data_IF_228984637131
#
_entry.id   IF_228984637131
#
_cell.length_a   1.000
_cell.length_b   1.000
_cell.length_c   1.000
_cell.angle_alpha   90.00
_cell.angle_beta   90.00
_cell.angle_gamma   90.00
#
_symmetry.space_group_name_H-M   'P 1'
#
loop_
_entity.id
_entity.type
_entity.pdbx_description
1 polymer ?
#
# COMPACT_ATOMS: atom_id res chain seq x y z
N UNK A 1 10.42 -19.29 5.51
CA UNK A 1 9.38 -18.25 6.28
C UNK A 1 8.91 -17.09 5.60
N UNK A 2 7.95 -17.04 4.83
CA UNK A 2 7.91 -15.19 4.26
C UNK A 2 7.58 -14.60 5.55
N UNK A 3 8.40 -13.54 5.39
CA UNK A 3 8.24 -12.35 6.65
C UNK A 3 7.42 -11.66 6.53
N UNK A 4 6.47 -12.06 6.96
CA UNK A 4 4.73 -10.78 6.60
C UNK A 4 5.35 -9.66 7.67
N UNK A 5 5.96 -8.77 6.90
CA UNK A 5 6.51 -7.45 7.70
C UNK A 5 7.03 -6.74 6.71
N UNK A 6 6.32 -5.36 6.26
CA UNK A 6 6.50 -4.80 5.41
C UNK A 6 7.78 -3.66 5.78
N UNK A 7 7.99 -3.91 7.30
CA UNK A 7 8.93 -3.14 8.05
C UNK A 7 10.73 -3.20 7.75
N UNK A 8 10.86 -4.71 7.66
CA UNK A 8 11.95 -4.84 7.24
C UNK A 8 12.58 -4.93 5.85
N UNK A 9 11.67 -5.11 4.86
CA UNK A 9 12.00 -5.00 3.57
C UNK A 9 12.00 -2.80 3.08
N UNK A 10 11.01 -1.85 3.84
CA UNK A 10 11.29 -1.19 4.17
C UNK A 10 12.47 -0.47 4.84
N UNK A 11 13.03 -0.81 5.87
CA UNK A 11 14.24 -0.46 6.29
C UNK A 11 15.73 -1.25 5.70
N UNK A 12 16.05 -1.94 4.62
CA UNK A 12 16.78 -2.62 3.92
C UNK A 12 16.91 -1.90 2.92
N UNK A 13 15.32 -1.15 1.98
CA UNK A 13 15.10 -0.12 1.06
C UNK A 13 15.84 0.67 1.49
N UNK A 14 16.40 1.44 2.80
CA UNK A 14 16.19 2.76 3.27
C UNK A 14 14.96 3.48 2.70
N UNK A 15 13.74 3.17 2.36
CA UNK A 15 12.84 4.00 2.49
C UNK A 15 13.06 5.17 3.04
N UNK A 16 12.74 6.51 2.49
CA UNK A 16 12.85 7.65 2.97
C UNK A 16 11.27 8.09 2.95
N UNK A 17 11.28 9.47 3.35
CA UNK A 17 10.04 9.91 3.90
C UNK A 17 9.05 10.50 2.63
N UNK A 18 9.91 10.77 1.71
CA UNK A 18 9.43 11.42 0.37
C UNK A 18 8.83 9.75 -0.30
N UNK A 19 9.96 8.91 -0.45
CA UNK A 19 9.36 7.10 -0.88
C UNK A 19 8.06 6.92 -0.45
N UNK A 20 7.76 6.96 0.66
CA UNK A 20 7.43 6.62 1.53
C UNK A 20 5.87 7.20 1.17
N UNK A 21 5.76 8.22 1.47
CA UNK A 21 4.98 9.37 0.57
C UNK A 21 4.33 8.88 -0.68
N UNK A 22 4.95 8.99 -1.54
CA UNK A 22 4.87 8.32 -2.91
C UNK A 22 4.33 7.03 -3.02
N UNK A 23 4.70 5.98 -1.95
CA UNK A 23 4.06 5.12 -2.33
C UNK A 23 2.36 4.70 -1.80
N UNK A 24 2.72 5.13 -0.30
CA UNK A 24 0.96 5.90 0.07
C UNK A 24 -0.07 6.33 -0.29
N UNK A 25 0.32 7.63 -1.24
CA UNK A 25 -0.49 8.03 -2.34
C UNK A 25 -0.73 7.02 -3.43
N UNK A 26 0.10 5.95 -3.78
CA UNK A 26 -0.26 5.09 -4.64
C UNK A 26 -0.78 4.25 -4.30
N UNK A 27 -0.72 3.46 -3.58
CA UNK A 27 -1.91 2.85 -2.52
C UNK A 27 -2.85 3.08 -2.19
N UNK A 28 -3.41 4.49 -1.97
CA UNK A 28 -4.61 4.92 -0.89
C UNK A 28 -5.73 5.56 -2.11
N UNK A 29 -5.07 5.71 -3.68
CA UNK A 29 -6.38 6.18 -4.61
C UNK A 29 -6.09 4.43 -5.80
N UNK A 30 -6.70 3.42 -5.36
CA UNK A 30 -7.26 2.14 -5.54
C UNK A 30 -8.28 2.81 -6.93
N UNK A 31 -8.15 2.51 -8.11
CA UNK A 31 -8.67 3.32 -9.54
C UNK A 31 -9.28 2.12 -9.95
N UNK A 32 -10.47 2.02 -10.70
CA UNK A 32 -11.44 0.80 -10.89
C UNK A 32 -12.38 0.24 -10.22
N UNK A 33 -12.33 0.74 -8.90
CA UNK A 33 -13.38 0.17 -7.99
C UNK A 33 -14.53 -0.27 -8.24
N UNK A 34 -15.66 -0.94 -8.01
CA UNK A 34 -16.81 -1.23 -8.27
C UNK A 34 -18.04 0.07 -7.85
N UNK A 35 -18.67 0.32 -9.08
CA UNK A 35 -19.53 2.02 -9.04
C UNK A 35 -18.34 3.51 -8.46
N UNK A 36 -17.21 3.01 -8.59
CA UNK A 36 -16.59 4.43 -8.71
C UNK A 36 -17.14 5.09 -10.25
N UNK A 37 -17.22 6.22 -9.71
CA UNK A 37 -17.39 7.05 -11.26
C UNK A 37 -16.14 7.70 -11.78
N UNK A 38 -15.99 7.48 -13.88
CA UNK A 38 -15.22 7.54 -14.23
C UNK A 38 -14.12 8.85 -14.14
N UNK A 39 -15.29 9.88 -13.84
CA UNK A 39 -14.34 11.32 -13.20
C UNK A 39 -13.11 11.05 -12.17
N UNK A 40 -13.77 10.24 -11.33
CA UNK A 40 -13.31 10.02 -10.15
C UNK A 40 -11.87 8.76 -10.11
N UNK A 41 -12.08 8.13 -11.23
CA UNK A 41 -10.75 7.35 -11.56
C UNK A 41 -9.61 8.01 -12.42
N UNK A 42 -9.93 8.78 -13.50
CA UNK A 42 -9.47 9.66 -13.97
C UNK A 42 -8.48 11.01 -13.60
N UNK A 43 -9.13 11.49 -12.59
CA UNK A 43 -8.82 12.10 -11.32
C UNK A 43 -7.29 11.49 -10.27
N UNK A 44 -7.71 10.60 -9.77
CA UNK A 44 -6.52 9.54 -9.25
C UNK A 44 -5.64 8.63 -10.20
N UNK A 45 -5.78 8.62 -11.24
CA UNK A 45 -5.15 8.73 -12.78
C UNK A 45 -4.08 9.21 -12.47
N UNK A 46 -4.56 10.81 -12.26
CA UNK A 46 -3.67 12.27 -13.49
C UNK A 46 -2.94 11.96 -11.71
N UNK A 47 -3.51 11.95 -10.46
CA UNK A 47 -2.35 11.78 -9.19
C UNK A 47 -1.75 11.43 -8.99
N UNK A 48 -1.87 9.89 -9.46
CA UNK A 48 -0.84 8.95 -9.44
C UNK A 48 0.34 9.07 -10.57
N UNK A 49 0.27 9.78 -11.70
CA UNK A 49 1.17 10.18 -12.57
C UNK A 49 1.87 11.51 -12.26
N UNK A 50 1.65 12.47 -11.45
CA UNK A 50 2.34 13.33 -10.67
C UNK A 50 3.17 12.79 -10.11
N UNK A 51 2.82 11.66 -9.03
CA UNK A 51 3.81 11.46 -8.02
C UNK A 51 4.67 10.75 -8.42
N UNK A 52 4.50 9.60 -9.26
CA UNK A 52 5.84 9.08 -10.40
C UNK A 52 6.95 9.84 -10.99
N UNK A 53 5.66 10.71 -11.45
CA UNK A 53 6.82 12.13 -12.31
C UNK A 53 7.53 12.50 -11.03
N UNK A 54 7.42 13.31 -10.11
CA UNK A 54 7.97 13.78 -9.01
C UNK A 54 8.58 12.78 -8.33
N UNK A 55 8.37 11.58 -8.03
CA UNK A 55 9.57 10.76 -7.64
C UNK A 55 10.85 10.53 -8.96
N UNK A 56 9.94 10.51 -9.83
CA UNK A 56 11.19 10.35 -10.77
C UNK A 56 12.18 11.33 -11.04
N UNK A 57 11.90 12.38 -10.87
CA UNK A 57 12.32 13.84 -10.42
C UNK A 57 13.37 13.69 -9.22
N UNK A 58 12.98 13.74 -8.02
CA UNK A 58 13.38 13.52 -6.88
C UNK A 58 14.53 12.41 -6.51
N UNK A 59 14.43 11.26 -7.45
CA UNK A 59 15.56 9.89 -7.76
C UNK A 59 16.64 10.41 -8.39
N UNK A 60 16.53 11.69 -9.84
CA UNK A 60 17.31 12.05 -10.42
C UNK A 60 18.19 12.74 -9.67
N UNK A 61 17.52 13.76 -9.19
CA UNK A 61 18.32 15.62 -8.84
C UNK A 61 18.57 15.40 -7.75
N UNK A 62 17.48 14.76 -6.48
CA UNK A 62 18.09 15.22 -4.60
C UNK A 62 18.81 13.82 -5.10
N UNK A 63 18.71 12.66 -4.83
CA UNK A 63 19.48 11.04 -4.57
C UNK A 63 20.60 10.61 -5.64
N UNK A 64 20.42 11.55 -6.83
CA UNK A 64 21.48 11.34 -7.52
C UNK A 64 21.48 9.97 -7.79
N UNK A 65 20.42 9.08 -8.00
CA UNK A 65 20.67 7.98 -8.47
C UNK A 65 20.56 7.42 -10.19
N UNK A 66 21.26 6.65 -10.30
CA UNK A 66 21.85 6.44 -11.53
C UNK A 66 21.07 5.90 -12.55
N UNK A 67 20.08 4.83 -12.22
CA UNK A 67 19.02 4.38 -12.94
C UNK A 67 17.84 4.39 -11.80
N UNK A 68 17.01 5.84 -11.97
CA UNK A 68 15.45 5.82 -11.10
C UNK A 68 14.85 4.98 -11.39
N UNK A 69 14.78 4.37 -12.59
CA UNK A 69 13.51 2.89 -12.79
C UNK A 69 13.89 2.11 -12.45
N UNK A 70 14.92 1.47 -11.84
CA UNK A 70 15.15 0.61 -10.58
C UNK A 70 15.53 0.48 -9.40
N UNK A 71 15.38 1.91 -9.02
CA UNK A 71 15.23 1.89 -7.73
C UNK A 71 13.65 1.93 -7.35
N UNK A 72 12.94 2.74 -8.23
CA UNK A 72 11.40 3.16 -8.21
C UNK A 72 10.45 1.43 -8.13
N UNK A 73 11.09 0.48 -9.34
CA UNK A 73 10.70 -0.92 -9.04
C UNK A 73 10.94 -1.41 -7.93
N UNK A 74 12.21 -0.98 -7.55
CA UNK A 74 12.06 -2.19 -6.05
C UNK A 74 11.11 -1.50 -4.88
N UNK A 75 10.71 -0.31 -5.19
CA UNK A 75 10.22 -0.01 -4.04
C UNK A 75 8.58 -0.09 -3.96
N UNK A 76 8.18 0.60 -5.26
CA UNK A 76 6.87 0.08 -5.61
C UNK A 76 6.60 -1.85 -5.56
N UNK A 77 7.24 -2.92 -5.40
CA UNK A 77 7.22 -3.69 -4.75
C UNK A 77 6.58 -4.01 -3.48
N UNK A 78 7.14 -3.21 -2.82
CA UNK A 78 6.45 -3.23 -1.54
C UNK A 78 4.89 -2.84 -1.63
N UNK A 79 4.11 -1.90 -2.28
CA UNK A 79 2.54 -2.30 -2.74
C UNK A 79 1.43 -3.84 -2.58
N UNK A 80 2.54 -4.72 -3.26
CA UNK A 80 1.76 -6.09 -3.40
C UNK A 80 2.05 -6.84 -2.15
N UNK A 81 3.62 -6.43 -1.11
CA UNK A 81 3.89 -7.32 -0.32
C UNK A 81 2.59 -6.32 1.13
N UNK A 82 2.56 -5.20 0.89
CA UNK A 82 1.05 -4.23 2.06
C UNK A 82 0.06 -5.10 1.75
N UNK A 83 -0.56 -5.20 0.53
CA UNK A 83 -1.77 -5.93 0.26
C UNK A 83 -2.25 -7.36 1.21
N UNK A 84 -0.90 -8.28 1.34
CA UNK A 84 -0.79 -9.90 1.67
C UNK A 84 -0.52 -9.24 2.72
N UNK A 85 0.07 -8.78 3.86
CA UNK A 85 -0.62 -8.26 4.68
C UNK A 85 -1.58 -8.09 5.21
N UNK A 86 -2.22 -7.25 4.77
CA UNK A 86 -3.94 -7.13 4.85
C UNK A 86 -4.93 -8.13 4.94
N UNK A 87 -4.77 -9.03 3.82
CA UNK A 87 -4.89 -10.16 3.67
C UNK A 87 -4.89 -11.33 4.64
N UNK A 88 -3.83 -11.24 5.25
CA UNK A 88 -3.43 -12.31 5.97
C UNK A 88 -3.90 -11.58 7.35
N UNK A 89 -4.67 -10.53 8.14
CA UNK A 89 -4.85 -9.71 9.26
C UNK A 89 -6.06 -10.17 9.32
N UNK A 90 -6.69 -9.85 7.56
CA UNK A 90 -8.14 -10.59 7.90
C UNK A 90 -8.50 -11.88 8.38
N UNK A 91 -7.46 -12.77 7.08
CA UNK A 91 -7.51 -14.34 8.13
C UNK A 91 -7.62 -14.65 8.95
N UNK A 92 -6.47 -13.72 9.67
CA UNK A 92 -6.29 -14.10 11.13
C UNK A 92 -7.71 -14.05 12.17
N UNK A 93 -8.52 -12.93 11.55
CA UNK A 93 -9.45 -12.49 12.45
C UNK A 93 -10.75 -13.44 12.18
N UNK A 94 -10.95 -13.75 10.96
CA UNK A 94 -11.60 -14.82 11.05
C UNK A 94 -11.44 -15.80 11.61
N UNK A 95 -9.94 -16.72 11.67
CA UNK A 95 -9.79 -17.73 12.52
C UNK A 95 -9.91 -17.71 13.66
N UNK A 96 -9.75 -16.75 14.21
CA UNK A 96 -9.38 -16.33 15.69
C UNK A 96 -11.40 -15.96 16.65
N UNK A 97 -12.66 -15.38 15.27
CA UNK A 97 -13.88 -15.55 15.66
C UNK A 97 -13.86 -16.71 15.86
N UNK A 98 -13.69 -17.67 14.60
CA UNK A 98 -14.65 -19.29 13.83
C UNK A 98 -14.35 -20.15 15.85
N UNK A 99 -12.82 -19.87 16.31
CA UNK A 99 -12.43 -20.66 17.61
C UNK A 99 -12.68 -20.14 18.66
N UNK A 100 -13.33 -18.40 18.71
CA UNK A 100 -13.91 -18.12 19.76
C UNK A 100 -12.71 -17.72 20.67
N UNK A 101 -11.36 -17.35 20.31
CA UNK A 101 -9.91 -17.47 20.77
C UNK A 101 -10.40 -16.04 21.07
N UNK A 102 -10.56 -14.82 20.33
CA UNK A 102 -10.72 -13.49 20.92
C UNK A 102 -12.13 -12.71 20.65
N UNK A 103 -12.53 -12.61 21.83
CA UNK A 103 -13.66 -11.78 21.62
C UNK A 103 -13.18 -10.23 21.01
N UNK A 104 -13.03 -10.05 19.82
CA UNK A 104 -12.98 -8.66 19.49
C UNK A 104 -14.71 -8.10 19.13
N UNK A 105 -14.87 -6.99 19.61
CA UNK A 105 -15.97 -6.18 19.16
C UNK A 105 -16.49 -6.19 17.48
N UNK A 106 -17.80 -6.53 17.31
CA UNK A 106 -18.22 -6.17 15.63
C UNK A 106 -17.54 -5.33 14.68
N UNK A 107 -17.49 -4.02 15.37
CA UNK A 107 -17.28 -2.93 14.93
C UNK A 107 -16.02 -3.03 14.41
N UNK A 108 -15.18 -3.41 15.25
CA UNK A 108 -13.14 -3.66 15.01
C UNK A 108 -13.42 -5.07 13.72
N UNK A 109 -13.89 -5.67 13.98
CA UNK A 109 -14.29 -7.03 13.12
C UNK A 109 -14.79 -6.27 11.57
N UNK A 110 -16.19 -6.02 11.53
CA UNK A 110 -16.59 -5.27 10.09
C UNK A 110 -15.36 -4.44 9.77
N UNK A 111 -14.73 -3.59 10.34
CA UNK A 111 -13.88 -2.03 10.12
C UNK A 111 -12.43 -3.33 9.44
N UNK A 112 -11.81 -3.83 9.77
CA UNK A 112 -10.57 -4.48 9.12
C UNK A 112 -11.55 -5.69 8.20
N UNK A 113 -12.72 -5.89 7.78
CA UNK A 113 -12.67 -6.40 6.91
C UNK A 113 -13.41 -5.95 5.57
N UNK A 114 -13.29 -4.44 5.79
CA UNK A 114 -13.88 -3.77 5.13
C UNK A 114 -15.49 -3.53 5.20
N UNK A 115 -15.99 -4.19 6.13
CA UNK A 115 -17.81 -4.09 6.27
C UNK A 115 -17.80 -2.55 6.55
N UNK A 116 -18.84 -1.84 5.98
CA UNK A 116 -18.48 -0.14 6.76
C UNK A 116 -20.22 0.00 6.11
N UNK A 117 -20.72 -1.14 6.07
CA UNK A 117 -22.62 -0.92 6.22
C UNK A 117 -23.20 -2.43 6.59
#
# INVERSE_FOLDING_TARGET
>A
MQRNSLILPMMSHKLDIFEFFALITILLLDTGLENQTEECEKTGEQVKEQVMTELVHYMKHYKRIEEPGIRIASIVNLLPAAERCVRKIQDDMEMTQMRNVLKVSKEFYDLVNGIFC
#
